data_IF_619674263171
#
_entry.id   IF_619674263171
#
_cell.length_a   1.000
_cell.length_b   1.000
_cell.length_c   1.000
_cell.angle_alpha   90.00
_cell.angle_beta   90.00
_cell.angle_gamma   90.00
#
_symmetry.space_group_name_H-M   'P 1'
#
loop_
_entity.id
_entity.type
_entity.pdbx_description
1 polymer ?
#
# COMPACT_ATOMS: atom_id res chain seq x y z
N UNK A 1 1.98 -17.93 9.37
CA UNK A 1 0.95 -18.30 8.10
C UNK A 1 0.55 -16.64 8.14
N UNK A 2 0.18 -16.50 6.93
CA UNK A 2 -0.36 -15.26 6.61
C UNK A 2 -2.00 -15.36 6.62
N UNK A 3 -2.26 -14.13 6.97
CA UNK A 3 -3.65 -13.82 7.30
C UNK A 3 -4.28 -13.68 6.03
N UNK A 4 -5.63 -14.61 5.94
CA UNK A 4 -6.49 -14.56 4.57
C UNK A 4 -7.01 -12.88 4.28
N UNK A 5 -7.08 -12.20 5.47
CA UNK A 5 -7.59 -11.32 5.06
C UNK A 5 -7.14 -10.28 3.34
N UNK A 6 -5.64 -10.22 3.62
CA UNK A 6 -4.94 -9.84 2.62
C UNK A 6 -5.23 -10.45 1.14
N UNK A 7 -5.61 -11.65 1.24
CA UNK A 7 -5.44 -11.98 -0.10
C UNK A 7 -7.01 -12.02 -0.51
N UNK A 8 -7.78 -11.93 0.20
CA UNK A 8 -9.30 -11.68 -0.10
C UNK A 8 -9.25 -10.24 -0.44
N UNK A 9 -8.89 -9.61 0.06
CA UNK A 9 -8.61 -7.84 -0.49
C UNK A 9 -7.83 -7.93 -1.94
N UNK A 10 -6.89 -8.75 -2.21
CA UNK A 10 -5.96 -8.15 -2.95
C UNK A 10 -6.89 -9.01 -4.09
N UNK A 11 -7.10 -9.82 -4.17
CA UNK A 11 -8.14 -10.59 -4.82
C UNK A 11 -9.49 -9.40 -5.81
N UNK A 12 -10.36 -9.15 -4.39
CA UNK A 12 -11.65 -8.40 -4.66
C UNK A 12 -10.89 -6.78 -5.66
N UNK A 13 -9.32 -6.09 -4.87
CA UNK A 13 -9.01 -5.08 -6.41
C UNK A 13 -8.10 -5.49 -7.43
N UNK A 14 -8.04 -6.71 -7.65
CA UNK A 14 -7.73 -6.97 -9.02
C UNK A 14 -8.70 -7.18 -9.80
N UNK A 15 -9.77 -7.44 -9.56
CA UNK A 15 -11.14 -7.63 -9.82
C UNK A 15 -11.60 -6.51 -10.61
N UNK A 16 -11.31 -5.12 -10.01
CA UNK A 16 -11.41 -3.84 -10.95
C UNK A 16 -10.11 -4.01 -11.22
N UNK A 17 -9.09 -4.40 -11.54
CA UNK A 17 -8.04 -3.99 -12.72
C UNK A 17 -6.59 -3.47 -11.93
N UNK A 18 -6.57 -3.98 -10.79
CA UNK A 18 -5.70 -3.47 -10.44
C UNK A 18 -4.38 -4.66 -10.45
N UNK A 19 -2.58 -4.34 -11.02
CA UNK A 19 -2.12 -5.30 -11.03
C UNK A 19 -1.18 -5.75 -10.10
N UNK A 20 -0.94 -5.09 -9.44
CA UNK A 20 0.06 -4.94 -8.37
C UNK A 20 -0.13 -4.80 -6.84
N UNK A 21 -0.30 -5.27 -6.06
CA UNK A 21 -1.18 -5.12 -4.61
C UNK A 21 -0.02 -5.08 -3.65
N UNK A 22 0.24 -4.70 -2.99
CA UNK A 22 0.80 -4.83 -1.53
C UNK A 22 0.46 -3.79 -0.16
N UNK A 23 0.82 -4.69 0.58
CA UNK A 23 0.49 -3.79 2.32
C UNK A 23 1.98 -3.52 2.90
N UNK A 24 1.47 -2.24 3.81
CA UNK A 24 2.56 -2.12 4.39
C UNK A 24 2.56 -1.60 5.87
N UNK A 25 3.11 -1.92 6.90
CA UNK A 25 2.75 -1.55 8.22
C UNK A 25 3.80 -0.82 8.56
N UNK A 26 3.07 1.05 9.27
CA UNK A 26 4.17 1.95 9.62
C UNK A 26 4.13 1.73 10.87
N UNK A 27 5.44 1.92 12.08
CA UNK A 27 5.97 1.29 12.95
C UNK A 27 6.24 3.03 13.30
N UNK A 28 5.41 4.12 13.67
CA UNK A 28 6.08 5.47 13.95
C UNK A 28 7.24 5.38 15.13
N UNK A 29 7.02 4.65 16.33
CA UNK A 29 7.52 4.49 17.55
C UNK A 29 9.21 4.19 17.17
N UNK A 30 9.26 3.38 16.10
CA UNK A 30 10.54 2.89 16.41
C UNK A 30 11.24 3.32 14.52
N UNK A 31 10.33 4.35 14.32
CA UNK A 31 11.09 4.88 12.75
C UNK A 31 11.22 3.96 11.93
N UNK A 32 10.21 2.95 11.46
CA UNK A 32 10.29 2.30 10.22
C UNK A 32 8.90 2.05 9.93
N UNK A 33 9.08 0.87 8.74
CA UNK A 33 7.65 0.55 7.72
C UNK A 33 8.38 -1.12 7.28
N UNK A 34 7.38 -1.76 7.02
CA UNK A 34 7.56 -3.16 6.41
C UNK A 34 6.43 -3.52 5.82
N UNK A 35 6.34 -4.83 4.67
CA UNK A 35 5.49 -4.77 3.74
C UNK A 35 5.19 -6.38 4.35
N UNK A 36 3.85 -5.94 4.78
CA UNK A 36 3.02 -7.59 5.16
C UNK A 36 2.63 -8.25 4.46
N UNK A 37 2.05 -7.90 3.15
CA UNK A 37 1.39 -8.59 2.08
C UNK A 37 2.27 -7.95 0.52
N UNK A 38 2.43 -9.20 -0.41
CA UNK A 38 2.95 -8.85 -1.53
C UNK A 38 1.85 -9.62 -2.66
N UNK A 39 1.45 -9.13 -3.72
CA UNK A 39 1.00 -10.14 -4.82
C UNK A 39 2.43 -10.10 -6.15
N UNK A 40 3.96 -9.14 -5.49
CA UNK A 40 5.03 -9.39 -6.57
C UNK A 40 6.14 -10.49 -5.66
N UNK A 41 6.43 -11.20 -5.04
CA UNK A 41 7.50 -11.44 -3.99
C UNK A 41 8.76 -11.44 -4.50
N UNK A 42 8.61 -11.37 -5.67
CA UNK A 42 10.40 -11.12 -6.77
C UNK A 42 10.85 -9.91 -6.53
N UNK A 43 9.83 -9.00 -6.94
CA UNK A 43 10.18 -7.78 -7.56
C UNK A 43 9.94 -6.58 -5.79
N UNK A 44 9.15 -7.18 -5.05
CA UNK A 44 8.55 -6.85 -3.88
C UNK A 44 8.45 -7.49 -2.75
N UNK A 45 9.36 -7.88 -2.15
CA UNK A 45 9.53 -9.44 -1.33
C UNK A 45 8.84 -8.34 -0.06
N UNK A 46 8.65 -9.58 0.82
CA UNK A 46 8.26 -9.31 1.92
C UNK A 46 9.43 -9.49 2.91
N UNK A 47 10.38 -8.74 3.23
CA UNK A 47 11.76 -9.13 4.04
C UNK A 47 12.56 -7.37 4.49
N UNK A 48 12.71 -7.83 5.74
CA UNK A 48 13.25 -6.20 6.44
C UNK A 48 12.62 -5.17 6.76
N UNK A 49 12.91 -4.54 6.99
CA UNK A 49 12.07 -2.98 7.71
C UNK A 49 13.04 -1.84 6.97
N UNK A 50 12.31 -0.69 6.30
CA UNK A 50 12.80 0.36 6.21
C UNK A 50 12.71 1.48 7.06
N UNK A 51 13.61 2.41 7.36
CA UNK A 51 13.56 3.84 8.02
C UNK A 51 12.14 4.52 7.45
N UNK A 52 11.69 5.72 7.94
CA UNK A 52 10.51 6.30 7.39
C UNK A 52 11.02 7.31 6.94
N UNK A 53 10.49 7.45 5.92
CA UNK A 53 11.00 8.91 4.90
C UNK A 53 9.96 9.68 5.04
N UNK A 54 9.91 11.44 5.89
CA UNK A 54 8.73 12.07 6.01
C UNK A 54 9.31 13.17 4.74
N UNK A 55 8.77 12.82 3.79
CA UNK A 55 8.43 13.64 2.30
C UNK A 55 7.21 14.13 2.65
N UNK A 56 6.31 14.76 0.77
CA UNK A 56 5.10 15.32 0.84
C UNK A 56 4.18 13.99 0.78
N UNK A 57 4.61 12.98 0.56
CA UNK A 57 3.90 12.07 0.17
C UNK A 57 3.48 11.09 2.02
N UNK A 58 4.81 11.35 2.76
CA UNK A 58 4.17 10.86 4.70
C UNK A 58 3.37 11.74 5.02
N UNK A 59 3.41 13.38 4.74
CA UNK A 59 3.01 13.94 5.05
C UNK A 59 1.25 14.14 4.63
N UNK A 60 1.10 13.68 3.37
CA UNK A 60 -0.27 13.71 2.72
C UNK A 60 -0.93 12.09 3.18
N UNK A 61 -0.49 11.18 3.36
CA UNK A 61 -0.71 10.07 3.24
C UNK A 61 -0.76 9.47 4.59
N UNK A 62 -0.21 9.90 5.87
CA UNK A 62 0.43 9.27 6.88
C UNK A 62 0.07 9.86 8.00
N UNK A 63 0.61 11.29 7.95
CA UNK A 63 -0.11 12.64 9.01
C UNK A 63 -0.94 13.04 8.34
N UNK A 64 -1.48 13.33 7.37
CA UNK A 64 -2.80 13.48 7.12
C UNK A 64 -4.06 12.69 6.97
N UNK A 65 -3.37 11.70 6.72
CA UNK A 65 -4.31 10.08 6.69
C UNK A 65 -5.33 10.74 5.23
N UNK A 66 -4.81 11.00 4.45
CA UNK A 66 -5.50 10.67 3.34
C UNK A 66 -5.21 10.00 1.97
N UNK A 67 -5.89 8.98 1.47
CA UNK A 67 -5.54 8.54 0.42
C UNK A 67 -4.49 9.58 -0.68
N UNK A 68 -2.97 8.57 -1.18
CA UNK A 68 -2.28 9.13 -1.73
C UNK A 68 -3.05 8.43 -3.86
N UNK A 69 -2.82 9.54 -4.49
CA UNK A 69 -3.06 9.14 -5.79
C UNK A 69 -2.52 9.61 -7.03
N UNK A 70 -1.81 8.94 -7.32
CA UNK A 70 -1.09 9.20 -8.94
C UNK A 70 -1.58 8.84 -9.99
N UNK A 71 -1.88 9.27 -10.71
CA UNK A 71 -2.24 8.50 -12.53
C UNK A 71 -1.42 9.14 -13.41
N UNK A 72 -0.10 9.28 -13.33
CA UNK A 72 0.92 8.77 -14.05
C UNK A 72 2.12 8.84 -13.53
N UNK A 73 3.16 8.50 -14.22
CA UNK A 73 4.59 8.14 -13.89
C UNK A 73 5.67 8.95 -13.29
N UNK A 74 4.96 10.64 -14.08
CA UNK A 74 5.96 11.51 -13.25
C UNK A 74 5.03 12.22 -12.00
N UNK A 75 4.29 11.73 -11.88
CA UNK A 75 3.60 12.39 -10.43
C UNK A 75 3.79 11.18 -9.25
N UNK A 76 4.20 10.45 -9.19
CA UNK A 76 4.88 9.34 -8.43
C UNK A 76 6.26 9.42 -8.09
N UNK A 77 6.46 9.53 -9.67
CA UNK A 77 8.36 9.16 -9.36
C UNK A 77 9.00 10.41 -8.46
N UNK A 78 8.56 11.59 -7.89
CA UNK A 78 8.66 12.52 -7.31
C UNK A 78 9.06 12.19 -6.03
N UNK A 79 8.57 11.14 -5.25
CA UNK A 79 8.61 10.48 -3.99
C UNK A 79 8.45 8.60 -4.06
N UNK A 80 8.78 8.42 -5.02
CA UNK A 80 9.15 6.49 -5.28
C UNK A 80 10.65 6.33 -6.38
N UNK A 81 11.64 5.84 -5.44
CA UNK A 81 12.46 5.59 -5.98
C UNK A 81 13.07 4.72 -6.67
N UNK A 82 11.62 3.94 -6.68
CA UNK A 82 11.86 2.24 -7.49
C UNK A 82 10.74 2.53 -8.52
N UNK A 83 10.63 3.99 -9.05
CA UNK A 83 9.75 4.40 -10.40
C UNK A 83 10.01 3.79 -11.27
N UNK A 84 11.37 3.46 -11.89
CA UNK A 84 11.74 2.86 -12.87
C UNK A 84 11.22 1.36 -13.31
N UNK A 85 11.59 0.55 -11.49
CA UNK A 85 11.25 -0.66 -11.69
C UNK A 85 9.43 -1.03 -11.80
N UNK A 86 8.65 -0.01 -11.56
CA UNK A 86 7.32 0.05 -11.84
C UNK A 86 6.92 0.40 -12.82
N UNK A 87 7.75 1.45 -13.84
CA UNK A 87 7.12 1.43 -15.14
C UNK A 87 8.02 -0.28 -15.92
N UNK A 88 9.07 -0.55 -15.61
CA UNK A 88 9.32 -2.00 -16.28
C UNK A 88 8.45 -2.89 -16.16
N UNK A 89 7.36 -2.68 -15.15
CA UNK A 89 6.44 -3.62 -14.94
C UNK A 89 4.98 -3.35 -15.68
N UNK A 90 4.90 -2.09 -16.50
CA UNK A 90 4.07 -1.49 -17.00
C UNK A 90 3.13 -0.91 -16.79
N UNK A 91 3.19 -0.50 -15.02
CA UNK A 91 2.66 0.33 -14.55
C UNK A 91 2.76 1.94 -14.36
N UNK A 92 1.35 2.27 -14.05
CA UNK A 92 1.60 3.66 -14.52
C UNK A 92 0.85 4.64 -13.83
N UNK A 93 0.05 4.13 -13.08
CA UNK A 93 -0.66 4.56 -11.92
C UNK A 93 -0.45 4.14 -10.20
N UNK A 94 -1.04 5.05 -9.43
CA UNK A 94 -1.21 3.73 -7.92
C UNK A 94 -1.57 5.02 -6.64
N UNK A 95 -2.37 4.39 -6.38
CA UNK A 95 -2.95 5.01 -4.74
C UNK A 95 -2.34 4.03 -3.75
N UNK A 96 -2.58 4.65 -2.51
CA UNK A 96 -2.48 4.09 -1.14
C UNK A 96 -3.31 4.82 -0.78
N UNK A 97 -3.63 3.95 0.30
CA UNK A 97 -4.98 4.06 1.00
C UNK A 97 -5.02 3.60 2.78
N UNK A 98 -4.52 4.95 3.51
CA UNK A 98 -4.27 4.83 4.53
C UNK A 98 -5.05 3.67 5.33
N UNK A 99 -4.90 3.12 6.59
CA UNK A 99 -5.44 2.37 6.86
C UNK A 99 -5.38 3.11 8.67
N UNK A 100 -7.18 3.63 8.92
CA UNK A 100 -6.83 4.24 10.01
C UNK A 100 -7.55 3.46 11.44
N UNK A 101 -6.62 3.52 12.60
CA UNK A 101 -6.94 2.62 13.88
C UNK A 101 -7.13 3.53 14.72
N UNK A 102 -8.11 4.36 15.79
CA UNK A 102 -7.73 4.95 16.94
C UNK A 102 -7.36 6.10 16.78
N UNK A 103 -7.52 6.93 15.66
CA UNK A 103 -6.76 8.02 15.36
C UNK A 103 -5.26 8.04 14.64
N UNK A 104 -4.65 7.10 14.34
CA UNK A 104 -3.28 6.61 13.70
C UNK A 104 -3.46 5.59 12.89
N UNK A 105 -2.65 5.93 11.69
CA UNK A 105 -2.40 4.94 10.82
C UNK A 105 -1.43 4.29 10.36
N UNK A 106 -2.08 3.17 11.07
CA UNK A 106 -1.16 1.60 11.13
C UNK A 106 -0.68 0.75 9.94
N UNK A 107 -0.90 1.87 8.86
CA UNK A 107 -0.11 1.31 7.44
C UNK A 107 -1.22 1.55 6.01
N UNK A 108 -0.79 1.21 4.98
CA UNK A 108 -1.06 1.47 3.74
C UNK A 108 -1.58 0.23 2.74
N UNK A 109 -2.82 0.15 2.06
CA UNK A 109 -3.13 -0.34 1.21
C UNK A 109 -2.61 -0.11 -0.08
N UNK A 110 -1.72 -0.69 -0.96
CA UNK A 110 -1.02 -0.07 -2.09
C UNK A 110 -1.41 -0.68 -3.10
N UNK A 111 -2.17 -0.05 -4.25
CA UNK A 111 -2.43 -0.37 -5.17
C UNK A 111 -1.99 0.13 -6.48
N UNK A 112 -1.33 -0.94 -7.24
CA UNK A 112 -0.64 0.06 -8.59
C UNK A 112 -1.08 -1.12 -10.14
N UNK A 113 -1.17 -0.10 -10.88
CA UNK A 113 -2.36 -0.45 -12.25
C UNK A 113 -1.57 0.28 -13.36
N UNK A 114 -2.09 0.14 -14.64
CA UNK A 114 -1.84 0.85 -15.97
C UNK A 114 -1.92 2.48 -15.96
N UNK A 115 -1.91 2.86 -17.00
CA UNK A 115 -1.33 4.54 -16.72
C UNK A 115 -3.18 5.01 -16.63
N UNK A 116 -2.93 6.26 -15.59
CA UNK A 116 -4.51 6.63 -15.73
C UNK A 116 -6.01 6.11 -15.17
N UNK A 117 -5.79 4.64 -14.23
CA UNK A 117 -6.60 3.60 -13.70
C UNK A 117 -7.62 4.24 -13.12
N UNK A 118 -6.78 4.99 -11.74
CA UNK A 118 -7.50 5.40 -10.68
C UNK A 118 -8.27 7.09 -11.08
N UNK A 119 -9.58 6.55 -12.05
CA UNK A 119 -10.56 7.66 -12.23
C UNK A 119 -11.35 7.81 -10.99
N UNK A 120 -12.11 8.67 -10.89
CA UNK A 120 -13.15 9.39 -9.58
C UNK A 120 -13.97 8.03 -8.71
N UNK A 121 -14.60 7.41 -10.16
CA UNK A 121 -15.25 6.40 -9.72
C UNK A 121 -14.65 5.05 -9.76
N UNK A 122 -13.66 4.57 -10.14
CA UNK A 122 -12.55 3.53 -9.66
C UNK A 122 -11.89 3.94 -8.32
N UNK A 123 -11.53 5.38 -8.02
CA UNK A 123 -11.14 5.56 -6.27
C UNK A 123 -11.77 5.57 -5.40
N UNK A 124 -13.48 5.71 -5.70
CA UNK A 124 -14.02 5.25 -4.99
C UNK A 124 -14.69 4.04 -4.22
N UNK A 125 -14.62 2.82 -5.28
CA UNK A 125 -14.77 1.53 -5.61
C UNK A 125 -13.85 1.15 -4.47
N UNK A 126 -12.43 1.09 -4.84
CA UNK A 126 -11.44 0.82 -4.14
C UNK A 126 -11.37 1.44 -2.51
N UNK A 127 -11.78 2.36 -2.49
CA UNK A 127 -11.80 2.94 -0.95
C UNK A 127 -13.07 2.18 -0.52
N UNK A 128 -14.23 2.15 -1.09
CA UNK A 128 -15.58 1.05 -0.54
C UNK A 128 -14.77 0.13 -0.04
N UNK A 129 -14.00 -0.60 -0.86
CA UNK A 129 -13.92 -1.91 -0.86
C UNK A 129 -12.99 -2.21 0.52
N UNK A 130 -11.83 -1.60 0.23
CA UNK A 130 -11.03 -1.03 2.17
C UNK A 130 -11.70 -0.96 3.33
N UNK A 131 -12.80 0.27 3.11
CA UNK A 131 -13.44 0.66 4.17
C UNK A 131 -14.64 -0.73 4.73
N UNK A 132 -15.30 -1.58 3.78
CA UNK A 132 -16.07 -2.28 3.93
C UNK A 132 -15.14 -3.41 4.89
N UNK A 133 -13.65 -3.87 4.70
CA UNK A 133 -13.00 -4.68 5.42
C UNK A 133 -12.04 -4.32 6.42
N UNK A 134 -12.68 -2.96 6.66
CA UNK A 134 -11.59 -2.40 7.72
C UNK A 134 -11.33 -3.05 8.73
N UNK A 135 -12.24 -3.52 9.70
CA UNK A 135 -12.41 -4.37 11.05
C UNK A 135 -11.27 -5.36 10.62
N UNK A 136 -11.85 -6.58 9.86
CA UNK A 136 -10.81 -7.48 9.73
C UNK A 136 -8.74 -7.05 9.18
N UNK A 137 -8.96 -6.06 7.94
CA UNK A 137 -7.66 -5.45 7.68
C UNK A 137 -6.91 -5.01 8.89
N UNK A 138 -7.69 -4.01 9.83
CA UNK A 138 -6.99 -3.39 11.40
C UNK A 138 -6.47 -4.73 11.84
N UNK A 139 -7.47 -6.08 12.02
CA UNK A 139 -7.11 -7.01 13.13
C UNK A 139 -5.67 -7.90 12.32
N UNK A 140 -5.97 -8.13 10.58
CA UNK A 140 -4.61 -8.87 10.12
C UNK A 140 -3.11 -7.77 10.17
N UNK A 141 -3.75 -6.38 10.13
CA UNK A 141 -2.34 -5.49 10.42
C UNK A 141 -2.09 -5.29 11.36
N UNK A 142 -2.63 -5.43 13.02
CA UNK A 142 -2.35 -5.22 14.47
C UNK A 142 -1.25 -6.49 14.59
N UNK A 143 -1.59 -7.68 13.30
CA UNK A 143 -1.37 -9.37 14.05
C UNK A 143 0.35 -9.43 13.48
N UNK A 144 -0.01 -8.65 12.30
CA UNK A 144 1.50 -8.65 11.82
C UNK A 144 2.90 -7.95 12.01
N UNK A 145 3.90 -8.86 12.78
CA UNK A 145 5.05 -8.15 13.48
C UNK A 145 5.93 -7.69 12.25
N UNK A 146 6.83 -7.16 12.43
CA UNK A 146 8.24 -7.19 11.14
C UNK A 146 8.70 -8.08 10.86
N UNK A 147 9.15 -8.70 9.64
CA UNK A 147 9.57 -9.56 8.77
C UNK A 147 11.21 -9.72 9.83
N UNK A 148 11.26 -11.05 10.11
CA UNK A 148 12.80 -11.74 10.63
C UNK A 148 13.68 -11.03 9.39
N UNK A 149 14.81 -10.76 10.38
CA UNK A 149 15.89 -10.20 9.85
C UNK A 149 16.48 -11.39 8.87
N UNK A 150 16.80 -11.30 7.31
CA UNK A 150 17.34 -11.95 6.69
C UNK A 150 18.98 -12.78 7.22
N UNK A 151 19.16 -14.32 7.77
CA UNK A 151 19.93 -14.76 8.54
C UNK A 151 21.47 -14.16 7.54
#
# INVERSE_FOLDING_TARGET
MQDPTFARLHADCAALGTRLFTVTIQDEAHDVAWRAYTSHPVEYPVSGTKPLTRDGWYDHCITGQQTFVANSTPEFARYFPDHALISSLGLGSCINIPVVHLGRVLGTVNLLAEDRHFTPARLAAYQAIVATQAAALVAAMSAAGPPEAPA
#
